data_IF_953978588953
#
_entry.id   IF_953978588953
#
_cell.length_a   1.000
_cell.length_b   1.000
_cell.length_c   1.000
_cell.angle_alpha   90.00
_cell.angle_beta   90.00
_cell.angle_gamma   90.00
#
_symmetry.space_group_name_H-M   'P 1'
#
loop_
_entity.id
_entity.type
_entity.pdbx_description
1 polymer ?
#
# COMPACT_ATOMS: atom_id res chain seq x y z
N UNK A 1 -26.80 -16.01 -12.11
CA UNK A 1 -25.57 -15.44 -11.52
C UNK A 1 -24.59 -15.24 -12.16
N UNK A 2 -24.21 -13.79 -11.63
CA UNK A 2 -22.39 -13.53 -12.71
C UNK A 2 -21.52 -14.57 -12.16
N UNK A 3 -20.77 -15.00 -12.64
CA UNK A 3 -19.50 -16.38 -12.26
C UNK A 3 -19.11 -15.32 -11.10
N UNK A 4 -18.26 -15.79 -10.12
CA UNK A 4 -17.60 -15.31 -8.92
C UNK A 4 -16.33 -14.73 -9.50
N UNK A 5 -15.96 -13.68 -8.89
CA UNK A 5 -14.11 -13.27 -9.64
C UNK A 5 -13.57 -13.78 -8.79
N UNK A 6 -12.35 -14.79 -9.06
CA UNK A 6 -11.71 -15.76 -8.45
C UNK A 6 -10.24 -14.92 -7.99
N UNK A 7 -9.84 -14.84 -6.92
CA UNK A 7 -8.87 -13.85 -6.75
C UNK A 7 -7.46 -14.85 -5.86
N UNK A 8 -6.42 -14.60 -5.91
CA UNK A 8 -5.27 -14.90 -5.60
C UNK A 8 -4.80 -13.86 -4.42
N UNK A 9 -4.50 -14.40 -2.93
CA UNK A 9 -4.05 -13.39 -2.07
C UNK A 9 -2.26 -13.71 -1.93
N UNK A 10 -1.54 -13.34 -2.07
CA UNK A 10 -0.19 -13.08 -2.08
C UNK A 10 0.79 -12.09 -0.98
N UNK A 11 1.11 -12.46 0.09
CA UNK A 11 0.92 -11.89 1.84
C UNK A 11 -0.23 -11.98 2.40
N UNK A 12 0.08 -12.68 3.75
CA UNK A 12 -0.75 -12.80 4.96
C UNK A 12 -0.46 -12.47 6.07
N UNK A 13 0.00 -11.05 5.91
CA UNK A 13 0.63 -9.95 7.15
C UNK A 13 -0.83 -9.55 7.46
N UNK A 14 -0.97 -8.49 8.31
CA UNK A 14 -1.76 -7.90 8.98
C UNK A 14 -2.72 -7.19 7.57
N UNK A 15 -2.45 -6.99 6.52
CA UNK A 15 -3.22 -6.64 5.04
C UNK A 15 -4.06 -7.37 5.40
N UNK A 16 -3.54 -8.71 4.50
CA UNK A 16 -3.89 -9.59 3.80
C UNK A 16 -4.64 -10.50 4.85
N UNK A 17 -4.49 -10.66 6.03
CA UNK A 17 -5.47 -10.92 7.10
C UNK A 17 -7.12 -10.35 7.43
N UNK A 18 -6.54 -8.50 7.15
CA UNK A 18 -7.58 -7.97 7.02
C UNK A 18 -8.89 -7.92 6.00
N UNK A 19 -7.98 -8.28 4.58
CA UNK A 19 -8.91 -8.41 3.51
C UNK A 19 -9.63 -9.90 3.38
N UNK A 20 -9.34 -10.70 3.87
CA UNK A 20 -9.84 -11.86 3.98
C UNK A 20 -11.09 -11.20 5.31
N UNK A 21 -10.90 -11.34 6.42
CA UNK A 21 -11.67 -10.92 7.10
C UNK A 21 -12.59 -10.04 7.05
N UNK A 22 -12.83 -8.97 6.24
CA UNK A 22 -13.32 -7.43 5.58
C UNK A 22 -14.45 -8.54 4.41
N UNK A 23 -13.64 -9.25 3.50
CA UNK A 23 -14.80 -9.82 2.60
C UNK A 23 -15.38 -11.13 2.72
N UNK A 24 -15.36 -11.39 4.61
CA UNK A 24 -16.08 -12.15 5.31
C UNK A 24 -17.42 -11.17 5.93
N UNK A 25 -16.53 -10.33 6.37
CA UNK A 25 -17.93 -9.77 7.06
C UNK A 25 -18.76 -8.96 5.83
N UNK A 26 -18.50 -8.54 5.12
CA UNK A 26 -19.21 -7.18 4.52
C UNK A 26 -19.48 -8.21 2.94
N UNK A 27 -19.43 -9.34 2.92
CA UNK A 27 -19.65 -10.65 1.73
C UNK A 27 -21.05 -10.15 0.48
N UNK A 28 -22.23 -9.10 1.50
CA UNK A 28 -22.99 -8.77 0.79
C UNK A 28 -23.19 -7.51 0.03
N UNK A 29 -22.60 -6.99 0.94
CA UNK A 29 -22.29 -5.10 0.41
C UNK A 29 -21.00 -5.41 -0.88
N UNK A 30 -19.83 -6.25 -0.52
CA UNK A 30 -19.23 -6.41 -1.69
C UNK A 30 -19.96 -6.78 -2.94
N UNK A 31 -20.51 -8.04 -2.43
CA UNK A 31 -21.36 -8.80 -3.76
C UNK A 31 -22.09 -7.26 -5.01
N UNK A 32 -23.52 -7.36 -3.56
CA UNK A 32 -24.10 -6.01 -4.09
C UNK A 32 -23.26 -4.84 -5.41
N UNK A 33 -22.37 -4.43 -5.19
CA UNK A 33 -21.60 -3.42 -5.58
C UNK A 33 -20.65 -3.49 -6.68
N UNK A 34 -20.51 -4.87 -6.61
CA UNK A 34 -18.92 -6.07 -7.54
C UNK A 34 -20.30 -6.28 -8.60
N UNK A 35 -21.19 -6.36 -8.06
CA UNK A 35 -22.57 -7.08 -9.39
C UNK A 35 -22.21 -8.68 -9.22
N UNK A 36 -20.76 -9.28 -8.44
CA UNK A 36 -20.62 -10.61 -8.50
C UNK A 36 -19.88 -11.11 -7.69
N UNK A 37 -20.23 -12.22 -6.49
CA UNK A 37 -19.33 -12.88 -5.66
C UNK A 37 -17.49 -12.60 -6.22
N UNK A 38 -17.10 -12.06 -4.69
CA UNK A 38 -15.19 -12.12 -4.84
C UNK A 38 -14.83 -13.02 -3.95
N UNK A 39 -14.09 -13.77 -4.43
CA UNK A 39 -14.08 -15.54 -3.68
C UNK A 39 -12.57 -16.17 -4.09
N UNK A 40 -11.81 -16.01 -2.84
CA UNK A 40 -10.45 -16.56 -2.85
C UNK A 40 -9.97 -18.04 -2.87
N UNK A 41 -9.17 -17.70 -3.91
CA UNK A 41 -9.29 -19.78 -3.94
C UNK A 41 -8.07 -20.24 -3.77
N UNK A 42 -7.04 -19.25 -3.50
CA UNK A 42 -5.66 -19.29 -3.35
C UNK A 42 -4.79 -18.21 -2.42
N UNK A 43 -3.97 -18.23 -1.33
CA UNK A 43 -3.14 -17.76 -0.78
C UNK A 43 -1.35 -18.09 -0.63
N UNK A 44 -0.63 -17.09 -0.49
CA UNK A 44 0.78 -17.33 -0.24
C UNK A 44 1.15 -16.37 0.93
N UNK A 45 2.38 -17.69 1.66
CA UNK A 45 2.89 -16.60 2.12
C UNK A 45 4.00 -17.10 3.08
N UNK A 46 4.99 -16.72 3.72
CA UNK A 46 6.36 -17.27 3.90
C UNK A 46 6.00 -18.37 5.15
N UNK A 47 5.19 -18.63 5.94
CA UNK A 47 5.36 -19.14 7.30
C UNK A 47 3.79 -19.72 7.37
N UNK A 48 3.34 -20.93 7.08
CA UNK A 48 1.91 -21.72 6.96
C UNK A 48 1.28 -21.85 8.52
N UNK A 49 2.13 -21.54 9.30
CA UNK A 49 1.61 -22.46 10.52
C UNK A 49 1.49 -20.96 11.59
N UNK A 50 2.40 -19.48 11.19
CA UNK A 50 1.71 -18.56 11.96
C UNK A 50 -0.11 -18.58 12.04
N UNK A 51 -0.25 -17.79 13.28
CA UNK A 51 -1.89 -17.67 13.31
C UNK A 51 -1.66 -16.43 13.23
N UNK A 52 -2.87 -15.63 12.48
CA UNK A 52 -3.71 -14.77 11.58
C UNK A 52 -4.75 -14.10 12.43
N UNK A 53 -5.58 -14.94 13.11
CA UNK A 53 -6.64 -14.93 13.75
C UNK A 53 -7.72 -14.83 12.49
N UNK A 54 -7.52 -15.66 11.38
CA UNK A 54 -8.35 -16.14 10.31
C UNK A 54 -8.77 -17.46 10.10
N UNK A 55 -9.75 -17.93 9.63
CA UNK A 55 -10.24 -19.53 8.76
C UNK A 55 -8.91 -19.15 7.27
N UNK A 56 -8.17 -20.14 7.53
CA UNK A 56 -7.48 -20.30 5.58
C UNK A 56 -7.44 -21.76 5.54
N UNK A 57 -8.18 -22.66 5.94
CA UNK A 57 -8.66 -23.96 5.96
C UNK A 57 -9.61 -23.93 4.34
N UNK A 58 -10.67 -23.45 3.89
CA UNK A 58 -11.01 -23.07 2.49
C UNK A 58 -9.88 -22.41 1.27
N UNK A 59 -8.55 -22.03 1.68
CA UNK A 59 -8.03 -21.64 0.75
C UNK A 59 -7.09 -23.02 0.23
N UNK A 60 -6.58 -22.58 -0.93
CA UNK A 60 -5.39 -23.35 -1.31
C UNK A 60 -4.28 -23.04 -1.30
N UNK A 61 -3.09 -23.40 -0.39
CA UNK A 61 -1.94 -22.60 -0.07
C UNK A 61 -0.90 -22.83 -1.50
N UNK A 62 -0.35 -21.88 -1.89
CA UNK A 62 0.41 -21.72 -2.81
C UNK A 62 2.24 -21.36 -2.13
N UNK A 63 2.79 -22.34 -2.29
CA UNK A 63 3.86 -21.71 -1.79
C UNK A 63 5.22 -21.02 -3.04
N UNK A 64 4.75 -21.31 -4.49
CA UNK A 64 5.47 -20.13 -5.42
C UNK A 64 4.15 -19.12 -5.93
N UNK A 65 4.63 -18.26 -5.64
CA UNK A 65 3.92 -17.09 -6.35
C UNK A 65 3.47 -16.93 -7.92
N UNK A 66 4.52 -17.37 -8.37
CA UNK A 66 4.80 -16.95 -9.54
C UNK A 66 3.85 -18.22 -10.47
N UNK A 67 4.03 -19.65 -9.89
CA UNK A 67 2.65 -20.70 -10.27
C UNK A 67 1.31 -20.11 -9.43
N UNK A 68 1.26 -19.41 -8.71
CA UNK A 68 -0.14 -18.97 -8.05
C UNK A 68 -0.56 -17.95 -8.90
N UNK A 69 0.18 -17.17 -9.32
CA UNK A 69 -0.43 -16.34 -10.81
C UNK A 69 -0.62 -16.99 -11.64
N UNK A 70 -0.07 -18.06 -12.09
CA UNK A 70 -0.24 -18.66 -13.21
C UNK A 70 -1.67 -19.44 -13.63
N UNK A 71 -2.35 -19.94 -12.58
CA UNK A 71 -3.33 -20.95 -12.14
C UNK A 71 -4.80 -20.16 -13.11
N UNK A 72 -4.95 -21.69 -13.36
CA UNK A 72 -6.60 -21.25 -14.91
C UNK A 72 -7.59 -20.69 -13.54
N UNK A 73 -7.28 -20.73 -12.41
CA UNK A 73 -8.94 -20.77 -11.63
C UNK A 73 -8.49 -19.46 -10.98
N UNK A 74 -7.77 -18.40 -11.33
CA UNK A 74 -7.17 -17.66 -10.86
C UNK A 74 -7.47 -16.03 -11.87
N UNK A 75 -8.29 -15.07 -11.64
CA UNK A 75 -8.81 -14.05 -12.56
C UNK A 75 -8.32 -12.97 -12.30
N UNK A 76 -7.87 -12.59 -10.79
CA UNK A 76 -7.00 -11.32 -10.18
C UNK A 76 -6.07 -11.87 -9.09
N UNK A 77 -5.12 -11.36 -9.16
CA UNK A 77 -4.32 -11.14 -8.27
C UNK A 77 -4.04 -9.70 -7.07
N UNK A 78 -3.70 -10.10 -5.65
CA UNK A 78 -3.95 -8.97 -4.73
C UNK A 78 -2.45 -9.33 -4.02
N UNK A 79 -1.24 -8.56 -4.63
CA UNK A 79 -0.04 -8.40 -3.66
C UNK A 79 0.15 -7.31 -2.83
N UNK A 80 0.65 -8.15 -1.48
CA UNK A 80 0.81 -7.55 -0.33
C UNK A 80 1.79 -8.04 0.58
N UNK A 81 3.11 -8.62 -0.35
CA UNK A 81 4.19 -9.12 0.13
C UNK A 81 5.36 -8.04 0.35
N UNK A 82 5.27 -6.73 0.04
CA UNK A 82 6.90 -6.20 0.05
C UNK A 82 7.89 -6.33 -0.45
N UNK A 83 8.60 -5.20 -1.01
CA UNK A 83 9.92 -4.98 -1.44
C UNK A 83 9.70 -4.45 -2.83
N UNK A 84 10.68 -3.90 -3.38
CA UNK A 84 10.38 -3.38 -4.61
C UNK A 84 10.64 -4.46 -5.46
N UNK A 85 12.14 -5.75 -5.32
CA UNK A 85 11.93 -6.38 -6.83
C UNK A 85 11.98 -7.73 -6.18
N UNK A 86 12.29 -8.77 -6.52
CA UNK A 86 12.50 -10.26 -6.37
C UNK A 86 10.85 -10.72 -6.58
N UNK A 87 10.36 -11.20 -5.57
CA UNK A 87 9.33 -12.49 -6.04
C UNK A 87 8.20 -11.59 -6.01
N UNK A 88 7.96 -10.52 -5.49
CA UNK A 88 6.74 -9.62 -5.60
C UNK A 88 6.62 -9.41 -6.48
N UNK A 89 8.13 -8.69 -7.23
CA UNK A 89 8.04 -8.23 -9.26
C UNK A 89 8.07 -9.30 -10.07
N UNK A 90 8.06 -10.32 -9.64
CA UNK A 90 8.14 -11.41 -10.55
C UNK A 90 6.42 -12.01 -10.83
N UNK A 91 5.95 -12.05 -9.46
CA UNK A 91 4.41 -12.38 -9.13
C UNK A 91 3.71 -11.40 -10.13
N UNK A 92 3.97 -9.74 -10.13
CA UNK A 92 3.37 -8.65 -10.87
C UNK A 92 3.33 -9.07 -11.93
N UNK A 93 4.81 -9.03 -12.77
CA UNK A 93 5.09 -9.30 -13.58
C UNK A 93 4.48 -10.87 -14.67
N UNK A 94 4.02 -11.71 -13.68
CA UNK A 94 3.38 -13.00 -13.93
C UNK A 94 2.24 -13.14 -14.49
N UNK A 95 1.50 -12.33 -13.17
CA UNK A 95 -0.21 -12.04 -13.05
C UNK A 95 -0.44 -11.29 -14.56
N UNK A 96 0.13 -9.90 -14.39
CA UNK A 96 0.04 -9.51 -15.82
C UNK A 96 0.37 -10.11 -17.42
N UNK A 97 1.26 -10.96 -16.92
CA UNK A 97 1.90 -11.56 -18.41
C UNK A 97 0.44 -12.76 -19.06
N UNK A 98 0.24 -13.38 -17.77
CA UNK A 98 -1.14 -14.44 -17.98
C UNK A 98 -2.26 -14.03 -18.38
N UNK A 99 -2.51 -12.27 -18.17
CA UNK A 99 -3.95 -11.54 -18.43
C UNK A 99 -4.92 -11.76 -17.35
N UNK A 100 -4.05 -11.55 -16.28
CA UNK A 100 -4.87 -11.56 -15.04
C UNK A 100 -4.45 -9.92 -14.50
N UNK A 101 -5.80 -9.11 -13.62
CA UNK A 101 -5.65 -7.66 -13.29
C UNK A 101 -5.03 -7.97 -11.69
N UNK A 102 -4.08 -7.01 -11.35
CA UNK A 102 -3.50 -7.03 -9.95
C UNK A 102 -3.60 -5.68 -9.49
N UNK A 103 -3.67 -6.08 -8.49
CA UNK A 103 -4.05 -4.83 -6.72
C UNK A 103 -3.16 -5.55 -6.33
N UNK A 104 -2.30 -4.30 -6.07
CA UNK A 104 -1.06 -4.64 -4.98
C UNK A 104 -1.71 -3.14 -4.26
N UNK A 105 -0.60 -3.64 -2.56
CA UNK A 105 -0.38 -1.91 -1.37
C UNK A 105 0.96 -2.11 -1.56
N UNK A 106 1.86 -2.85 -2.64
CA UNK A 106 3.16 -2.76 -2.46
C UNK A 106 3.84 -1.35 -2.96
N UNK A 107 3.97 -0.08 -2.27
CA UNK A 107 4.40 1.22 -2.31
C UNK A 107 6.23 1.08 -3.16
N UNK A 108 6.84 0.20 -2.65
CA UNK A 108 7.75 0.38 -2.82
C UNK A 108 8.12 -0.35 -4.50
N UNK A 109 7.29 -1.56 -4.81
CA UNK A 109 7.03 -2.27 -6.16
C UNK A 109 6.83 -0.85 -7.68
N UNK A 110 5.56 -0.36 -7.04
CA UNK A 110 4.73 0.58 -7.63
C UNK A 110 6.14 2.04 -8.25
N UNK A 111 6.50 2.77 -7.14
CA UNK A 111 7.68 3.33 -6.84
C UNK A 111 8.81 3.06 -7.97
N UNK A 112 9.24 2.09 -7.82
CA UNK A 112 10.70 1.53 -8.74
C UNK A 112 9.83 1.04 -10.07
N UNK A 113 9.33 0.53 -10.32
CA UNK A 113 8.64 -0.27 -11.21
C UNK A 113 7.13 0.44 -12.06
N UNK A 114 6.54 1.14 -11.05
CA UNK A 114 5.04 1.05 -11.57
C UNK A 114 4.62 1.78 -12.86
N UNK A 115 5.55 2.44 -13.52
CA UNK A 115 5.77 2.35 -15.38
C UNK A 115 5.87 1.51 -15.93
N UNK A 116 6.59 0.78 -15.90
CA UNK A 116 7.00 -0.26 -16.57
C UNK A 116 5.68 -1.59 -16.27
N UNK A 117 4.99 -1.63 -15.20
CA UNK A 117 4.24 -2.99 -14.87
C UNK A 117 2.71 -1.93 -15.46
N UNK A 118 2.88 -0.80 -15.67
CA UNK A 118 1.50 -0.29 -16.17
C UNK A 118 1.53 -0.29 -17.90
N UNK A 119 2.21 0.15 -18.42
CA UNK A 119 2.51 -0.05 -19.90
C UNK A 119 2.53 -2.30 -20.31
N UNK A 120 3.13 -2.52 -19.40
CA UNK A 120 2.61 -3.90 -19.45
C UNK A 120 1.33 -4.20 -18.94
N UNK A 121 0.52 -3.84 -18.34
CA UNK A 121 -0.82 -3.86 -18.47
C UNK A 121 -1.51 -3.36 -19.02
N UNK A 122 -1.15 -2.10 -19.48
CA UNK A 122 -2.12 -1.92 -20.89
C UNK A 122 -1.80 -2.41 -22.07
N UNK A 123 -0.94 -2.95 -22.31
CA UNK A 123 -0.11 -3.81 -23.47
C UNK A 123 -1.43 -5.31 -23.50
N UNK A 124 -0.96 -5.43 -22.17
CA UNK A 124 -2.29 -7.35 -21.97
C UNK A 124 -3.34 -6.90 -22.09
N UNK A 125 -4.11 -5.11 -21.63
CA UNK A 125 -5.32 -5.42 -21.54
C UNK A 125 -6.44 -5.47 -20.37
N UNK A 126 -5.09 -5.58 -19.00
CA UNK A 126 -5.62 -6.42 -17.78
C UNK A 126 -5.31 -4.80 -16.90
N UNK A 127 -6.53 -4.90 -15.96
CA UNK A 127 -6.12 -4.04 -14.49
C UNK A 127 -4.88 -3.63 -13.79
N UNK A 128 -4.03 -2.92 -13.53
CA UNK A 128 -3.28 -2.59 -12.38
C UNK A 128 -4.09 -1.87 -11.51
N UNK A 129 -4.12 -1.78 -10.29
CA UNK A 129 -4.73 -1.23 -9.09
C UNK A 129 -3.93 -1.37 -8.16
N UNK A 130 -3.62 0.42 -7.40
CA UNK A 130 -2.43 0.32 -6.19
C UNK A 130 -2.97 1.26 -5.29
N UNK A 131 -4.27 1.52 -5.14
CA UNK A 131 -4.77 1.96 -4.23
C UNK A 131 -4.04 2.31 -2.67
N UNK A 132 -4.07 1.30 -2.11
CA UNK A 132 -3.57 0.77 -0.76
C UNK A 132 -2.10 0.99 -0.57
N UNK A 133 -1.25 1.52 -1.88
CA UNK A 133 -0.02 1.68 -1.39
C UNK A 133 0.39 2.71 -1.00
N UNK A 134 -0.98 4.38 -0.93
CA UNK A 134 -0.94 5.40 -0.57
C UNK A 134 -2.02 5.86 0.23
N UNK A 135 -1.22 6.61 1.12
CA UNK A 135 -2.18 6.79 2.24
C UNK A 135 -3.77 5.88 2.79
N UNK A 136 -3.16 4.84 2.94
CA UNK A 136 -3.54 3.65 3.53
C UNK A 136 -5.33 3.63 2.71
N UNK A 137 -6.04 3.99 3.54
CA UNK A 137 -7.23 3.61 3.58
C UNK A 137 -8.53 4.60 3.10
N UNK A 138 -7.42 6.05 2.83
CA UNK A 138 -7.98 7.37 1.90
C UNK A 138 -8.17 7.10 0.34
N UNK A 139 -9.09 7.08 0.00
CA UNK A 139 -9.28 6.74 -1.88
C UNK A 139 -8.77 8.22 -2.73
N UNK A 140 -7.17 8.30 -2.53
CA UNK A 140 -6.75 9.35 -3.05
C UNK A 140 -5.87 9.19 -4.29
N UNK A 141 -5.47 8.53 -5.11
CA UNK A 141 -5.84 7.85 -6.12
C UNK A 141 -6.81 8.06 -6.96
N UNK A 142 -7.88 7.07 -6.78
CA UNK A 142 -9.22 7.38 -7.02
C UNK A 142 -10.00 8.92 -7.35
N UNK A 143 -9.31 9.66 -6.26
CA UNK A 143 -10.11 10.83 -6.20
C UNK A 143 -9.30 11.58 -7.20
N UNK A 144 -8.04 11.35 -7.57
CA UNK A 144 -6.96 12.32 -8.32
C UNK A 144 -7.32 11.89 -10.10
N UNK A 145 -7.24 10.47 -10.22
CA UNK A 145 -7.18 9.82 -11.34
C UNK A 145 -8.86 10.08 -11.90
N UNK A 146 -9.99 9.69 -11.47
CA UNK A 146 -11.61 9.83 -11.63
C UNK A 146 -11.96 10.57 -11.42
N UNK A 147 -12.27 11.26 -10.17
CA UNK A 147 -12.76 12.33 -9.07
C UNK A 147 -12.29 13.43 -10.00
N UNK A 148 -10.85 14.58 -10.35
CA UNK A 148 -10.00 15.30 -10.26
C UNK A 148 -9.98 15.14 -11.78
N UNK A 149 -10.31 14.45 -12.60
CA UNK A 149 -10.06 13.96 -13.65
C UNK A 149 -10.20 15.37 -14.98
N UNK A 150 -10.85 16.16 -14.81
CA UNK A 150 -11.75 17.45 -15.56
C UNK A 150 -10.92 18.53 -14.79
N UNK A 151 -10.38 18.47 -13.71
CA UNK A 151 -9.45 19.75 -13.28
C UNK A 151 -7.59 19.74 -13.18
N UNK A 152 -6.90 21.21 -13.83
CA UNK A 152 -5.75 21.34 -13.87
C UNK A 152 -5.16 21.04 -12.34
N UNK A 153 -4.52 19.99 -11.82
CA UNK A 153 -4.30 20.22 -10.53
C UNK A 153 -3.08 21.29 -10.65
N UNK A 154 -2.90 22.21 -9.98
CA UNK A 154 -1.98 22.62 -9.38
C UNK A 154 -0.75 22.56 -7.88
N UNK A 155 -1.44 21.74 -7.42
CA UNK A 155 -0.30 21.60 -5.96
C UNK A 155 -1.09 20.06 -5.41
N UNK A 156 -0.67 19.23 -4.96
CA UNK A 156 -0.80 18.08 -4.08
C UNK A 156 -0.28 18.36 -2.67
N UNK A 157 -0.98 18.10 -1.13
CA UNK A 157 -0.20 18.28 -0.23
C UNK A 157 -0.47 17.75 0.60
N UNK A 158 0.08 16.58 1.69
CA UNK A 158 -0.80 15.79 2.74
C UNK A 158 0.31 15.41 3.93
N UNK A 159 -0.32 14.81 5.20
CA UNK A 159 0.66 14.36 5.63
C UNK A 159 0.02 12.57 5.90
N UNK A 160 1.63 11.95 5.08
CA UNK A 160 2.02 11.22 4.31
C UNK A 160 2.16 9.99 5.04
N UNK A 161 2.53 10.16 6.35
CA UNK A 161 3.62 9.09 7.03
C UNK A 161 2.82 9.06 8.68
N UNK A 162 2.10 7.93 8.86
CA UNK A 162 1.50 8.11 10.68
C UNK A 162 2.69 7.78 11.37
N UNK A 163 3.74 7.30 11.69
CA UNK A 163 4.84 7.42 12.38
C UNK A 163 4.89 9.26 12.82
N UNK A 164 5.54 9.95 11.41
CA UNK A 164 6.10 10.99 12.08
C UNK A 164 4.69 12.02 12.56
N UNK A 165 3.64 12.02 11.96
CA UNK A 165 2.74 12.76 12.56
C UNK A 165 2.26 12.62 13.51
N UNK A 166 2.27 11.00 14.44
CA UNK A 166 2.49 11.20 15.76
C UNK A 166 3.34 11.53 16.81
N UNK A 167 4.75 11.31 16.25
CA UNK A 167 5.64 11.73 17.35
C UNK A 167 5.54 13.57 17.04
N UNK A 168 5.55 14.28 15.50
CA UNK A 168 5.25 15.46 15.85
C UNK A 168 4.04 16.35 16.37
N UNK A 169 2.55 15.44 16.48
CA UNK A 169 1.45 15.87 17.54
C UNK A 169 1.87 15.55 18.74
N UNK A 170 2.47 14.38 19.50
CA UNK A 170 2.98 14.12 20.75
C UNK A 170 3.85 14.99 21.34
N UNK A 171 4.89 15.79 20.41
CA UNK A 171 5.93 16.67 20.99
C UNK A 171 4.97 17.89 21.08
N UNK A 172 4.02 17.78 20.08
CA UNK A 172 3.27 19.34 20.66
C UNK A 172 2.40 19.11 21.94
N UNK A 173 2.02 18.26 21.83
CA UNK A 173 1.04 17.73 22.93
C UNK A 173 1.62 18.04 24.48
N UNK A 174 2.78 16.97 24.47
CA UNK A 174 3.49 16.99 25.89
C UNK A 174 4.82 18.12 25.94
N UNK A 175 5.43 18.90 24.88
CA UNK A 175 5.95 19.96 24.91
C UNK A 175 7.21 19.01 25.28
N UNK A 176 7.72 17.89 24.98
CA UNK A 176 8.68 17.09 24.85
C UNK A 176 10.09 17.12 24.27
N UNK A 177 10.83 17.06 24.02
CA UNK A 177 12.02 16.72 22.86
C UNK A 177 12.11 15.11 22.05
N UNK A 178 12.34 15.52 20.63
CA UNK A 178 12.18 14.23 20.00
C UNK A 178 12.42 12.79 20.45
N UNK A 179 13.92 12.92 20.85
CA UNK A 179 14.65 11.96 21.60
C UNK A 179 13.49 10.91 22.57
N UNK A 180 12.85 11.95 23.57
CA UNK A 180 11.95 11.23 24.36
C UNK A 180 10.11 10.33 23.83
N UNK A 181 10.17 11.10 22.79
CA UNK A 181 9.11 10.88 22.29
C UNK A 181 9.18 9.54 21.21
N UNK A 182 10.32 9.78 20.22
CA UNK A 182 10.62 8.51 19.86
C UNK A 182 10.64 7.14 20.54
N UNK A 183 11.61 7.11 21.64
CA UNK A 183 11.61 6.57 22.64
C UNK A 183 9.96 5.67 23.08
N UNK A 184 9.33 6.68 23.37
CA UNK A 184 7.89 5.86 23.21
C UNK A 184 7.21 5.56 22.42
N UNK A 185 7.23 6.33 21.19
CA UNK A 185 6.56 5.50 19.95
C UNK A 185 6.92 4.22 19.76
N UNK A 186 7.98 3.73 20.04
CA UNK A 186 8.61 2.42 19.98
C UNK A 186 8.39 1.83 20.93
N UNK A 187 8.11 1.98 22.36
CA UNK A 187 7.20 1.20 23.47
C UNK A 187 6.11 0.69 23.53
N UNK A 188 5.65 1.67 21.83
CA UNK A 188 3.98 1.69 22.12
C UNK A 188 3.82 0.71 20.50
N UNK A 189 4.66 0.79 19.67
CA UNK A 189 5.21 0.19 18.58
C UNK A 189 4.13 0.86 17.29
N UNK A 190 4.03 2.01 17.82
CA UNK A 190 4.00 3.40 16.54
C UNK A 190 5.24 3.47 15.37
N UNK A 191 6.81 2.86 16.15
CA UNK A 191 7.60 3.23 15.56
C UNK A 191 8.38 1.89 15.28
N UNK A 192 9.03 1.27 14.66
CA UNK A 192 9.97 0.50 14.67
C UNK A 192 11.11 0.48 14.90
N UNK A 193 12.22 -0.65 15.29
CA UNK A 193 13.24 -0.59 16.27
C UNK A 193 14.29 0.41 15.11
N UNK A 194 14.12 0.14 14.11
CA UNK A 194 14.68 1.37 13.28
C UNK A 194 14.22 1.88 12.39
N UNK A 195 13.58 3.13 12.55
CA UNK A 195 12.66 4.58 12.64
C UNK A 195 13.17 5.00 10.72
N UNK A 196 14.48 4.95 10.73
CA UNK A 196 15.33 5.33 9.48
C UNK A 196 13.80 6.14 8.35
N UNK A 197 13.46 5.03 7.83
CA UNK A 197 12.34 4.60 6.69
C UNK A 197 11.36 6.10 6.84
N UNK A 198 10.66 6.18 8.26
CA UNK A 198 9.95 6.84 8.56
C UNK A 198 9.97 8.62 8.71
N UNK A 199 11.27 8.21 9.89
CA UNK A 199 11.90 9.66 10.22
C UNK A 199 12.69 10.64 9.47
N UNK A 200 12.99 9.99 8.18
CA UNK A 200 14.10 11.09 7.42
C UNK A 200 13.37 10.92 6.10
N UNK A 201 11.83 11.04 6.56
CA UNK A 201 10.83 11.25 5.20
C UNK A 201 10.95 10.54 3.72
N UNK A 202 11.93 9.26 3.96
CA UNK A 202 11.63 8.12 2.78
C UNK A 202 10.07 7.72 2.52
N UNK A 203 9.75 7.16 3.50
CA UNK A 203 8.25 7.08 3.12
C UNK A 203 7.10 8.01 2.36
N UNK A 204 7.76 9.05 3.20
CA UNK A 204 6.54 10.08 2.47
C UNK A 204 6.96 10.92 1.35
N UNK A 205 8.38 10.59 1.14
CA UNK A 205 8.74 11.04 -0.34
C UNK A 205 8.06 9.73 -1.43
N UNK A 206 8.19 8.55 -1.40
CA UNK A 206 7.88 7.76 -1.78
C UNK A 206 6.19 7.61 -2.14
N UNK A 207 5.64 8.19 -0.99
CA UNK A 207 4.04 8.38 -1.51
C UNK A 207 3.95 9.57 -2.32
N UNK A 208 4.82 10.76 -2.10
CA UNK A 208 4.42 12.03 -2.60
C UNK A 208 4.83 11.44 -4.34
N UNK A 209 5.99 11.01 -4.49
CA UNK A 209 5.93 10.42 -5.83
C UNK A 209 5.18 10.39 -6.70
N UNK A 210 4.90 8.91 -5.88
CA UNK A 210 3.26 8.53 -6.64
C UNK A 210 1.89 9.59 -7.15
N UNK A 211 1.94 10.03 -5.91
CA UNK A 211 0.75 10.89 -5.68
C UNK A 211 1.40 12.16 -7.23
N UNK A 212 2.68 12.49 -7.22
CA UNK A 212 2.89 13.68 -7.70
C UNK A 212 2.57 13.14 -9.76
N UNK A 213 3.29 12.20 -10.19
CA UNK A 213 2.93 11.38 -10.92
C UNK A 213 1.47 11.14 -11.53
N UNK A 214 0.49 10.54 -10.84
CA UNK A 214 -0.33 10.67 -10.97
C UNK A 214 -1.45 12.15 -11.64
N UNK A 215 -1.13 13.01 -10.15
CA UNK A 215 -1.91 13.79 -10.78
C UNK A 215 -1.37 15.22 -11.92
N UNK A 216 0.04 15.00 -12.60
CA UNK A 216 0.75 15.60 -13.01
C UNK A 216 1.06 14.82 -14.34
N UNK A 217 0.91 13.77 -14.54
CA UNK A 217 0.96 12.77 -15.65
C UNK A 217 2.50 12.81 -15.92
N UNK A 218 3.53 13.02 -15.06
CA UNK A 218 5.01 12.77 -15.22
C UNK A 218 5.37 11.45 -14.78
N UNK A 219 6.84 11.13 -14.95
CA UNK A 219 7.98 10.45 -14.90
C UNK A 219 8.31 10.38 -13.72
N UNK A 220 8.20 9.58 -12.80
CA UNK A 220 9.13 9.49 -11.26
C UNK A 220 9.94 9.60 -11.61
N UNK A 221 10.73 10.95 -10.61
CA UNK A 221 12.00 10.76 -10.24
C UNK A 221 12.29 11.03 -9.05
N UNK A 222 12.43 9.83 -8.12
CA UNK A 222 12.81 9.72 -6.97
C UNK A 222 13.87 9.73 -6.15
N UNK A 223 14.98 9.82 -7.21
CA UNK A 223 16.48 10.72 -7.11
C UNK A 223 15.97 12.09 -6.39
N UNK A 224 15.39 12.61 -7.36
CA UNK A 224 15.26 14.30 -7.22
C UNK A 224 14.30 15.01 -6.28
N UNK A 225 13.72 13.64 -5.80
CA UNK A 225 12.44 14.03 -4.60
C UNK A 225 13.34 14.29 -3.10
N UNK A 226 13.21 15.66 -3.00
CA UNK A 226 13.80 16.30 -1.48
C UNK A 226 13.09 15.63 -0.72
N UNK A 227 13.66 15.38 0.52
CA UNK A 227 13.77 14.58 1.54
C UNK A 227 14.09 15.00 2.76
N UNK A 228 13.03 15.55 3.98
CA UNK A 228 13.56 16.52 4.95
C UNK A 228 12.92 15.45 5.81
N UNK A 229 14.13 14.94 7.01
CA UNK A 229 13.40 14.48 8.17
C UNK A 229 12.49 15.12 9.15
N UNK A 230 12.31 14.50 10.35
CA UNK A 230 11.97 15.35 11.63
C UNK A 230 12.75 15.15 12.71
N UNK A 231 13.74 14.27 12.63
CA UNK A 231 14.92 13.82 13.31
C UNK A 231 15.48 15.57 14.08
N UNK A 232 15.56 16.30 13.33
CA UNK A 232 16.15 17.61 13.70
C UNK A 232 14.90 18.55 14.33
N UNK A 233 13.71 18.37 14.90
CA UNK A 233 13.12 19.29 15.12
C UNK A 233 13.32 19.08 16.88
N UNK A 234 12.98 20.34 17.01
CA UNK A 234 13.17 20.67 18.65
C UNK A 234 11.95 20.88 19.06
N UNK A 235 11.63 20.84 20.65
CA UNK A 235 10.65 20.93 21.10
C UNK A 235 10.07 22.58 21.32
N UNK A 236 11.31 23.27 21.14
CA UNK A 236 11.06 24.60 20.81
C UNK A 236 10.84 25.33 19.29
N UNK A 237 11.20 24.32 18.53
CA UNK A 237 10.91 24.80 17.01
C UNK A 237 9.36 25.03 17.30
N UNK A 238 8.26 24.14 17.73
CA UNK A 238 7.02 23.52 17.52
C UNK A 238 6.63 24.76 18.52
N UNK A 239 7.23 25.03 19.78
CA UNK A 239 6.84 26.17 20.85
C UNK A 239 6.50 27.25 19.84
N UNK A 240 7.47 27.20 19.06
CA UNK A 240 7.59 29.22 18.72
C UNK A 240 6.43 29.17 17.30
N UNK A 241 6.17 28.09 16.80
CA UNK A 241 5.64 27.86 15.46
C UNK A 241 4.20 28.18 16.38
N UNK A 242 3.50 27.91 17.83
CA UNK A 242 2.30 27.48 18.23
C UNK A 242 1.71 29.24 18.17
N UNK A 243 0.55 29.33 17.34
CA UNK A 243 -0.38 30.64 17.41
C UNK A 243 0.31 31.39 19.21
N UNK A 244 -0.06 32.33 19.02
CA UNK A 244 0.07 33.14 20.22
C UNK A 244 -1.43 33.52 20.42
#
# INVERSE_FOLDING_TARGET
>A
MAEPLRIALAGLGTVGAGVIRLLDTNAQLVRARAGREIRIVAVSARDRERDRGVDLSPFDWCDDMAAMAARSDVDAVVEMVGGADGPALTLAKTAIREGKALVTANKAMIAHHGLTLAQAAQDAGVPLKFEAAVAGGIPVIKGLREGAAANAIARVQGILNGTCNFILSEMEDSGRDFADVLAEAQARGFAEADPTFDIEGIDAGHKLAILAAIAFGAKLDFAHVSCVGIARVRAADIARAMPT
#
